data_IF_919037154996
#
_entry.id   IF_919037154996
#
_cell.length_a   1.000
_cell.length_b   1.000
_cell.length_c   1.000
_cell.angle_alpha   90.00
_cell.angle_beta   90.00
_cell.angle_gamma   90.00
#
_symmetry.space_group_name_H-M   'P 1'
#
loop_
_entity.id
_entity.type
_entity.pdbx_description
1 polymer ?
#
# COMPACT_ATOMS: atom_id res chain seq x y z
N UNK A 1 -9.67 28.12 -4.90
CA UNK A 1 -8.76 27.01 -3.71
C UNK A 1 -7.88 26.26 -4.24
N UNK A 2 -6.69 25.79 -3.54
CA UNK A 2 -5.80 25.16 -4.31
C UNK A 2 -6.40 23.71 -3.93
N UNK A 3 -6.06 22.61 -4.28
CA UNK A 3 -5.68 20.80 -4.06
C UNK A 3 -5.66 20.41 -2.57
N UNK A 4 -4.38 21.25 -1.61
CA UNK A 4 -4.34 21.24 -0.52
C UNK A 4 -5.12 21.78 0.31
N UNK A 5 -5.94 22.99 0.27
CA UNK A 5 -7.30 23.41 1.46
C UNK A 5 -7.92 22.59 1.27
N UNK A 6 -8.71 22.04 0.11
CA UNK A 6 -9.76 20.87 -0.03
C UNK A 6 -8.99 19.69 1.08
N UNK A 7 -8.08 19.50 0.43
CA UNK A 7 -7.55 18.04 1.56
C UNK A 7 -7.82 18.22 2.80
N UNK A 8 -7.00 19.24 3.46
CA UNK A 8 -7.10 19.95 4.55
C UNK A 8 -8.06 20.00 5.58
N UNK A 9 -9.23 19.91 4.73
CA UNK A 9 -10.55 20.31 5.73
C UNK A 9 -11.22 19.02 5.83
N UNK A 10 -11.26 18.28 4.97
CA UNK A 10 -11.15 16.59 5.09
C UNK A 10 -10.99 15.98 6.33
N UNK A 11 -11.83 15.76 7.41
CA UNK A 11 -11.87 14.63 8.56
C UNK A 11 -11.13 13.24 7.66
N UNK A 12 -10.62 12.42 8.54
CA UNK A 12 -9.80 11.05 8.78
C UNK A 12 -10.65 10.34 7.70
N UNK A 13 -11.96 10.13 8.27
CA UNK A 13 -12.40 9.21 7.24
C UNK A 13 -12.97 9.60 5.86
N UNK A 14 -13.56 11.07 5.74
CA UNK A 14 -13.42 11.56 4.48
C UNK A 14 -12.07 11.65 3.72
N UNK A 15 -10.48 11.87 4.45
CA UNK A 15 -10.13 11.21 3.27
C UNK A 15 -9.62 9.65 3.27
N UNK A 16 -9.75 8.52 4.35
CA UNK A 16 -10.44 7.59 3.46
C UNK A 16 -11.39 7.38 2.52
N UNK A 17 -12.34 7.64 2.71
CA UNK A 17 -13.59 7.69 1.25
C UNK A 17 -12.75 7.92 0.24
N UNK A 18 -12.13 9.73 0.48
CA UNK A 18 -11.57 10.17 -1.14
C UNK A 18 -10.40 9.41 -1.89
N UNK A 19 -9.72 8.47 -0.51
CA UNK A 19 -8.81 7.68 -1.52
C UNK A 19 -9.29 6.37 -2.11
N UNK A 20 -10.54 5.98 -1.51
CA UNK A 20 -11.14 5.09 -2.39
C UNK A 20 -11.64 5.66 -3.43
N UNK A 21 -12.25 6.17 -3.64
CA UNK A 21 -12.94 7.29 -4.59
C UNK A 21 -11.82 7.79 -5.46
N UNK A 22 -10.90 8.26 -5.39
CA UNK A 22 -9.28 8.53 -6.23
C UNK A 22 -8.87 7.37 -6.45
N UNK A 23 -8.53 6.37 -5.88
CA UNK A 23 -8.02 4.96 -6.38
C UNK A 23 -9.00 4.50 -7.27
N UNK A 24 -10.20 4.53 -7.62
CA UNK A 24 -10.89 3.84 -8.32
C UNK A 24 -11.07 4.40 -9.54
N UNK A 25 -11.17 5.55 -9.58
CA UNK A 25 -11.00 6.53 -10.36
C UNK A 25 -9.66 6.47 -11.51
N UNK A 26 -8.44 6.26 -10.99
CA UNK A 26 -7.31 6.30 -11.49
C UNK A 26 -7.13 4.85 -11.97
N UNK A 27 -7.76 4.10 -11.74
CA UNK A 27 -8.02 2.43 -12.13
C UNK A 27 -9.17 2.17 -13.15
N UNK A 28 -9.52 3.12 -13.53
CA UNK A 28 -10.44 2.75 -14.66
C UNK A 28 -9.86 2.82 -16.17
N UNK A 29 -8.31 3.51 -16.07
CA UNK A 29 -7.94 3.24 -17.69
C UNK A 29 -6.31 2.89 -17.25
N UNK A 30 -5.85 1.85 -16.18
CA UNK A 30 -4.46 1.18 -15.71
C UNK A 30 -3.62 1.68 -16.82
N UNK A 31 -3.70 1.52 -18.17
CA UNK A 31 -2.26 2.10 -18.68
C UNK A 31 -2.47 3.39 -19.36
N UNK A 32 -3.42 4.18 -19.22
CA UNK A 32 -3.09 5.85 -19.43
C UNK A 32 -2.97 5.79 -17.66
N UNK A 33 -2.20 5.46 -16.65
CA UNK A 33 -1.28 5.62 -15.25
C UNK A 33 0.24 5.59 -15.70
N UNK A 34 0.92 6.68 -15.96
CA UNK A 34 2.04 6.36 -16.13
C UNK A 34 2.55 5.80 -14.49
N UNK A 35 3.50 5.05 -14.34
CA UNK A 35 4.32 4.52 -13.20
C UNK A 35 5.25 5.61 -12.50
N UNK A 36 5.28 5.79 -11.55
CA UNK A 36 6.44 6.86 -10.76
C UNK A 36 7.98 6.28 -11.29
N UNK A 37 8.64 7.57 -11.77
CA UNK A 37 10.21 6.48 -11.88
C UNK A 37 10.49 5.83 -11.22
N UNK A 38 10.49 5.66 -9.53
CA UNK A 38 10.93 5.57 -8.21
C UNK A 38 10.05 3.27 -8.16
N UNK A 39 9.60 3.61 -9.24
CA UNK A 39 8.23 2.42 -9.14
C UNK A 39 9.02 1.30 -9.88
N UNK A 40 9.93 0.99 -10.75
CA UNK A 40 11.02 0.45 -11.80
C UNK A 40 12.21 0.25 -11.01
N UNK A 41 12.35 1.17 -10.27
CA UNK A 41 13.62 1.08 -9.04
C UNK A 41 13.43 -0.14 -8.02
N UNK A 42 12.44 0.02 -7.48
CA UNK A 42 11.62 -0.97 -6.28
C UNK A 42 11.59 -1.96 -7.13
N UNK A 43 10.95 -2.33 -7.40
CA UNK A 43 10.46 -3.69 -8.30
C UNK A 43 11.98 -4.41 -8.22
N UNK A 44 12.88 -3.99 -9.25
CA UNK A 44 13.87 -4.21 -9.85
C UNK A 44 14.63 -4.47 -8.10
N UNK A 45 15.31 -3.67 -7.57
CA UNK A 45 15.53 -4.12 -5.95
C UNK A 45 15.04 -5.24 -5.01
N UNK A 46 13.75 -5.21 -5.04
CA UNK A 46 12.98 -6.81 -4.94
C UNK A 46 13.29 -7.89 -5.25
N UNK A 47 13.33 -7.57 -6.63
CA UNK A 47 13.57 -9.09 -7.61
C UNK A 47 14.92 -9.45 -7.60
N UNK A 48 16.08 -8.49 -7.94
CA UNK A 48 17.51 -8.85 -7.20
C UNK A 48 17.92 -8.97 -5.82
N UNK A 49 16.97 -8.82 -4.69
CA UNK A 49 17.43 -9.32 -3.49
C UNK A 49 15.93 -9.97 -3.01
N UNK A 50 15.31 -11.15 -3.23
CA UNK A 50 14.38 -11.79 -2.69
C UNK A 50 14.80 -12.01 -1.01
N UNK A 51 13.62 -11.99 -0.67
CA UNK A 51 13.77 -12.43 1.41
C UNK A 51 13.96 -13.98 1.51
N UNK A 52 14.74 -14.25 2.25
CA UNK A 52 14.99 -15.59 2.39
C UNK A 52 13.54 -16.48 2.88
N UNK A 53 13.45 -17.58 2.27
CA UNK A 53 12.18 -18.26 2.64
C UNK A 53 10.93 -18.28 1.17
N UNK A 54 10.63 -19.68 1.25
CA UNK A 54 9.53 -20.04 0.05
C UNK A 54 8.46 -19.06 -0.09
N UNK A 55 8.27 -18.41 -0.96
CA UNK A 55 7.01 -17.55 -1.69
C UNK A 55 5.52 -18.33 -0.75
N UNK A 56 5.03 -17.55 0.14
CA UNK A 56 3.96 -18.21 0.95
C UNK A 56 2.69 -17.42 -0.26
N UNK A 57 1.67 -18.07 0.11
CA UNK A 57 0.22 -18.02 -0.61
C UNK A 57 -0.24 -16.46 0.55
N UNK A 58 -0.53 -15.50 -0.02
CA UNK A 58 -0.63 -14.09 0.50
C UNK A 58 -1.68 -14.48 2.24
N UNK A 59 -2.97 -15.21 1.75
CA UNK A 59 -3.54 -15.19 3.07
C UNK A 59 -2.45 -16.23 4.32
N UNK A 60 -1.77 -16.99 3.85
CA UNK A 60 -0.36 -17.76 5.12
C UNK A 60 -0.28 -16.64 4.90
N UNK A 61 1.09 -15.79 4.30
CA UNK A 61 1.86 -14.36 4.76
C UNK A 61 1.03 -13.72 5.54
N UNK A 62 -0.47 -13.06 5.55
CA UNK A 62 -0.70 -12.39 6.31
C UNK A 62 -1.01 -12.95 7.64
N UNK A 63 -1.22 -14.05 7.82
CA UNK A 63 -1.58 -14.74 9.17
C UNK A 63 -0.30 -14.95 9.58
N UNK A 64 0.85 -14.83 9.02
CA UNK A 64 1.98 -15.06 10.27
C UNK A 64 2.47 -13.68 10.55
N UNK A 65 2.37 -12.46 9.51
CA UNK A 65 2.17 -11.49 10.03
C UNK A 65 1.82 -10.70 11.15
N UNK A 66 0.41 -11.43 11.31
CA UNK A 66 -0.84 -11.05 12.12
C UNK A 66 0.09 -11.98 13.74
N UNK A 67 0.14 -13.33 13.71
CA UNK A 67 0.85 -13.64 14.76
C UNK A 67 1.88 -13.51 15.65
N UNK A 68 2.67 -12.60 14.40
CA UNK A 68 4.15 -11.86 14.94
C UNK A 68 4.27 -10.96 15.77
N UNK A 69 3.22 -10.09 14.93
CA UNK A 69 2.27 -8.65 16.15
C UNK A 69 1.92 -9.29 17.25
N UNK A 70 0.96 -10.01 17.26
CA UNK A 70 0.30 -10.22 18.48
C UNK A 70 1.23 -10.85 19.67
N UNK A 71 2.98 -11.87 19.00
CA UNK A 71 3.53 -12.45 19.94
C UNK A 71 4.44 -11.15 20.51
N UNK A 72 4.58 -10.36 19.56
CA UNK A 72 5.31 -9.01 20.00
C UNK A 72 4.73 -8.19 21.17
N UNK A 73 3.23 -7.91 20.59
CA UNK A 73 2.63 -7.59 22.05
C UNK A 73 2.84 -7.99 23.24
N UNK A 74 2.42 -9.38 23.38
CA UNK A 74 2.32 -10.34 24.41
C UNK A 74 4.21 -10.13 25.41
N UNK A 75 4.77 -9.76 24.44
CA UNK A 75 6.15 -9.87 25.37
C UNK A 75 6.58 -8.32 25.77
N UNK A 76 5.93 -7.34 25.34
CA UNK A 76 6.12 -5.93 25.99
C UNK A 76 4.97 -5.94 27.09
#
# INVERSE_FOLDING_TARGET
MSLETMISGLSRDEKLAAMELLWRDLTVDPDSLASPQWHKRIITDRLDNPAAGEALPLEEAKAEIKEAIHARRASS
#
